data_IF_801721430782
#
_entry.id   IF_801721430782
#
_cell.length_a   1.000
_cell.length_b   1.000
_cell.length_c   1.000
_cell.angle_alpha   90.00
_cell.angle_beta   90.00
_cell.angle_gamma   90.00
#
_symmetry.space_group_name_H-M   'P 1'
#
loop_
_entity.id
_entity.type
_entity.pdbx_description
1 polymer ?
#
# COMPACT_ATOMS: atom_id res chain seq x y z
N UNK A 1 13.63 -9.34 -32.02
CA UNK A 1 12.81 -9.04 -33.08
C UNK A 1 11.72 -10.84 -32.72
N UNK A 2 10.52 -10.33 -32.61
CA UNK A 2 9.47 -10.80 -31.62
C UNK A 2 8.70 -11.23 -33.21
N UNK A 3 8.48 -12.48 -33.71
CA UNK A 3 8.16 -13.61 -34.95
C UNK A 3 6.32 -12.93 -34.45
N UNK A 4 5.74 -12.20 -35.34
CA UNK A 4 4.10 -11.74 -35.46
C UNK A 4 3.52 -12.79 -36.24
N UNK A 5 3.15 -13.94 -35.90
CA UNK A 5 1.72 -14.21 -36.67
C UNK A 5 0.98 -14.33 -36.97
N UNK A 6 0.11 -13.26 -37.95
CA UNK A 6 -0.99 -12.91 -38.51
C UNK A 6 -1.64 -14.44 -38.79
N UNK A 7 -3.01 -15.05 -38.60
CA UNK A 7 -3.99 -15.46 -38.61
C UNK A 7 -5.09 -14.95 -38.90
N UNK A 8 -5.43 -15.09 -40.45
CA UNK A 8 -6.04 -14.82 -41.65
C UNK A 8 -7.87 -15.30 -40.85
N UNK A 9 -8.52 -14.30 -40.03
CA UNK A 9 -9.98 -14.90 -39.79
C UNK A 9 -11.09 -14.72 -40.88
N UNK A 10 -12.01 -15.98 -40.97
CA UNK A 10 -13.04 -15.97 -42.28
C UNK A 10 -13.65 -14.79 -41.84
N UNK A 11 -14.92 -13.72 -42.81
CA UNK A 11 -15.26 -12.78 -42.71
C UNK A 11 -16.96 -14.04 -42.46
N UNK A 12 -18.03 -13.72 -41.49
CA UNK A 12 -18.71 -14.12 -41.02
C UNK A 12 -19.69 -13.01 -40.13
N UNK A 13 -21.04 -12.32 -41.08
CA UNK A 13 -21.89 -12.07 -39.54
C UNK A 13 -21.92 -10.53 -39.10
N UNK A 14 -22.46 -9.51 -39.42
CA UNK A 14 -22.86 -8.04 -38.55
C UNK A 14 -23.86 -8.27 -37.70
N UNK A 15 -23.33 -7.93 -36.88
CA UNK A 15 -24.82 -7.59 -35.53
C UNK A 15 -23.95 -5.92 -35.49
N UNK A 16 -24.86 -5.07 -36.20
CA UNK A 16 -25.37 -3.74 -35.84
C UNK A 16 -25.65 -3.59 -34.36
N UNK A 17 -24.38 -3.21 -33.86
CA UNK A 17 -24.70 -2.05 -32.34
C UNK A 17 -22.93 -1.41 -32.59
N UNK A 18 -23.31 -0.63 -32.22
CA UNK A 18 -22.00 0.09 -31.99
C UNK A 18 -20.62 -0.89 -31.24
N UNK A 19 -20.46 -1.78 -31.60
CA UNK A 19 -19.90 -2.83 -30.63
C UNK A 19 -18.37 -3.09 -31.43
N UNK A 20 -16.89 -2.78 -30.66
CA UNK A 20 -15.97 -2.93 -30.33
C UNK A 20 -15.73 -3.88 -31.21
N UNK A 21 -14.61 -3.81 -32.02
CA UNK A 21 -14.35 -5.13 -33.22
C UNK A 21 -13.40 -6.34 -32.30
N UNK A 22 -13.23 -7.19 -32.51
CA UNK A 22 -12.92 -8.55 -32.04
C UNK A 22 -11.49 -7.67 -31.30
N UNK A 23 -10.73 -7.14 -32.83
CA UNK A 23 -9.32 -7.02 -32.98
C UNK A 23 -8.76 -5.78 -32.20
N UNK A 24 -9.90 -5.13 -31.97
CA UNK A 24 -9.48 -3.83 -31.01
C UNK A 24 -10.04 -4.34 -29.72
N UNK A 25 -10.64 -5.08 -29.14
CA UNK A 25 -11.00 -5.81 -28.05
C UNK A 25 -9.93 -6.51 -27.11
N UNK A 26 -9.03 -7.36 -28.24
CA UNK A 26 -7.78 -7.78 -27.67
C UNK A 26 -7.01 -7.29 -27.96
N UNK A 27 -6.92 -6.40 -28.45
CA UNK A 27 -5.69 -4.76 -28.43
C UNK A 27 -5.84 -4.25 -27.25
N UNK A 28 -7.25 -3.83 -27.00
CA UNK A 28 -7.24 -3.41 -25.59
C UNK A 28 -6.96 -3.89 -24.22
N UNK A 29 -7.03 -4.85 -24.13
CA UNK A 29 -6.80 -6.39 -23.25
C UNK A 29 -5.66 -6.14 -23.07
N UNK A 30 -4.40 -6.62 -24.20
CA UNK A 30 -3.05 -6.68 -24.29
C UNK A 30 -2.49 -5.74 -23.40
N UNK A 31 -3.08 -3.99 -24.46
CA UNK A 31 -2.12 -2.62 -23.91
C UNK A 31 -2.85 -2.25 -22.45
N UNK A 32 -3.92 -2.73 -21.70
CA UNK A 32 -4.67 -2.59 -20.24
C UNK A 32 -3.68 -3.92 -19.28
N UNK A 33 -3.18 -4.93 -19.69
CA UNK A 33 -2.73 -5.73 -19.16
C UNK A 33 -1.59 -5.47 -18.72
N UNK A 34 -1.76 -5.13 -17.11
CA UNK A 34 -0.43 -4.97 -16.85
C UNK A 34 0.77 -6.20 -16.44
N UNK A 35 1.57 -5.66 -17.49
CA UNK A 35 2.96 -6.82 -17.47
C UNK A 35 3.64 -6.57 -16.46
N UNK A 36 3.58 -7.46 -15.51
CA UNK A 36 4.27 -6.99 -14.11
C UNK A 36 5.89 -7.76 -13.90
N UNK A 37 6.87 -6.90 -14.65
CA UNK A 37 8.52 -8.09 -14.24
C UNK A 37 8.39 -7.68 -12.94
N UNK A 38 8.16 -8.88 -12.04
CA UNK A 38 8.50 -9.12 -10.67
C UNK A 38 9.91 -8.99 -10.48
N UNK A 39 10.32 -8.21 -9.68
CA UNK A 39 11.78 -8.19 -8.81
C UNK A 39 11.96 -9.19 -8.23
N UNK A 40 12.81 -9.87 -7.73
CA UNK A 40 12.92 -11.01 -6.66
C UNK A 40 13.43 -10.32 -5.08
N UNK A 41 12.83 -9.28 -4.85
CA UNK A 41 13.06 -8.86 -3.79
C UNK A 41 11.51 -9.37 -2.91
N UNK A 42 11.86 -10.22 -1.89
CA UNK A 42 10.32 -11.06 -0.76
C UNK A 42 10.31 -10.22 0.54
N UNK A 43 9.41 -9.59 0.70
CA UNK A 43 9.15 -9.03 1.70
C UNK A 43 8.96 -10.34 2.97
N UNK A 44 9.73 -9.90 4.29
CA UNK A 44 9.76 -10.74 5.41
C UNK A 44 9.04 -10.41 6.68
N UNK A 45 8.27 -11.07 6.94
CA UNK A 45 8.06 -10.56 8.44
C UNK A 45 7.83 -11.17 9.41
N UNK A 46 9.16 -10.39 10.42
CA UNK A 46 9.06 -11.15 11.74
C UNK A 46 8.72 -10.69 12.66
N UNK A 47 8.39 -11.82 13.78
CA UNK A 47 7.60 -11.13 15.11
C UNK A 47 8.71 -11.69 16.11
N UNK A 48 8.94 -10.64 16.90
CA UNK A 48 9.90 -10.49 18.06
C UNK A 48 9.17 -10.25 19.47
N UNK A 49 9.31 -11.15 20.21
CA UNK A 49 8.83 -11.36 21.65
C UNK A 49 9.88 -11.02 22.38
N UNK A 50 9.52 -9.58 23.44
CA UNK A 50 10.63 -8.94 24.09
C UNK A 50 10.34 -8.72 25.16
N UNK A 51 11.34 -8.51 26.54
CA UNK A 51 10.72 -8.09 27.64
C UNK A 51 10.33 -6.37 27.85
N UNK A 52 9.51 -5.91 27.90
CA UNK A 52 9.26 -4.73 28.22
C UNK A 52 10.41 -3.58 29.12
N UNK A 53 11.56 -3.89 29.13
CA UNK A 53 12.37 -3.16 29.71
C UNK A 53 12.74 -1.88 28.89
N UNK A 54 12.81 -0.86 29.37
CA UNK A 54 13.37 0.50 28.81
C UNK A 54 14.52 0.33 28.18
N UNK A 55 14.91 0.67 26.79
CA UNK A 55 15.80 0.66 25.86
C UNK A 55 16.27 -0.82 24.86
N UNK A 56 14.98 -1.37 25.27
CA UNK A 56 15.09 -3.05 24.25
C UNK A 56 14.72 -2.18 22.83
N UNK A 57 14.25 -1.58 22.73
CA UNK A 57 13.70 -0.78 21.25
C UNK A 57 14.79 -0.62 20.29
N UNK A 58 15.00 0.71 21.27
CA UNK A 58 16.81 1.05 20.89
C UNK A 58 17.89 0.32 20.13
N UNK A 59 17.86 -0.80 21.04
CA UNK A 59 19.24 -1.95 20.78
C UNK A 59 18.35 -3.05 19.85
N UNK A 60 17.06 -2.93 19.71
CA UNK A 60 16.73 -4.02 19.17
C UNK A 60 16.71 -3.40 17.30
N UNK A 61 16.29 -2.57 17.00
CA UNK A 61 16.41 -1.08 16.11
C UNK A 61 17.96 -0.76 15.65
N UNK A 62 18.85 -0.66 16.54
CA UNK A 62 20.03 -0.61 16.87
C UNK A 62 20.81 -1.75 16.04
N UNK A 63 20.81 -2.76 16.45
CA UNK A 63 21.26 -3.64 15.47
C UNK A 63 21.20 -4.38 14.59
N UNK A 64 19.40 -3.83 13.88
CA UNK A 64 19.26 -3.84 12.51
C UNK A 64 20.11 -3.35 11.78
N UNK A 65 19.99 -1.70 12.40
CA UNK A 65 20.46 -0.34 11.44
C UNK A 65 22.29 -0.94 11.56
N UNK A 66 22.87 -0.84 12.73
CA UNK A 66 23.87 -1.05 12.09
C UNK A 66 24.47 -1.98 11.75
N UNK A 67 23.44 -3.18 10.83
CA UNK A 67 24.51 -4.12 9.92
C UNK A 67 23.58 -3.64 8.47
N UNK A 68 23.27 -2.66 8.63
CA UNK A 68 22.41 -2.33 6.93
C UNK A 68 21.23 -2.98 6.61
N UNK A 69 20.51 -3.94 7.41
CA UNK A 69 19.63 -4.75 7.35
C UNK A 69 18.07 -3.25 6.78
N UNK A 70 17.29 -3.54 5.51
CA UNK A 70 16.45 -2.89 4.87
C UNK A 70 15.63 -2.92 5.53
N UNK A 71 15.00 -2.46 6.45
CA UNK A 71 14.11 -2.29 7.50
C UNK A 71 12.87 -1.52 6.55
N UNK A 72 11.75 -1.95 6.47
CA UNK A 72 10.21 -1.76 5.92
C UNK A 72 9.46 -0.97 7.02
N UNK A 73 9.52 -1.27 7.97
CA UNK A 73 8.49 -0.65 8.66
C UNK A 73 8.75 -1.62 10.51
N UNK A 74 8.64 -0.90 11.54
CA UNK A 74 9.10 -1.59 12.83
C UNK A 74 7.67 -1.32 13.58
N UNK A 75 6.63 -2.30 14.25
CA UNK A 75 5.71 -1.85 15.05
C UNK A 75 5.76 -2.37 15.90
N UNK A 76 5.90 -1.39 17.18
CA UNK A 76 5.87 -2.52 18.82
C UNK A 76 4.10 -2.52 19.63
N UNK A 77 4.11 -3.08 19.49
CA UNK A 77 2.79 -3.35 19.99
C UNK A 77 3.41 -4.28 21.76
N UNK A 78 1.97 -3.69 23.01
CA UNK A 78 2.20 -3.96 24.17
C UNK A 78 0.57 -5.50 23.86
N UNK A 79 1.91 -6.53 24.27
CA UNK A 79 0.74 -7.88 24.55
C UNK A 79 -0.42 -7.56 25.94
N UNK A 80 -0.69 -8.65 26.17
CA UNK A 80 -1.84 -8.63 27.45
C UNK A 80 -0.71 -9.36 28.25
N UNK A 81 0.36 -9.65 28.26
CA UNK A 81 1.25 -10.13 29.62
C UNK A 81 1.69 -8.98 29.71
N UNK A 82 1.45 -8.27 31.00
CA UNK A 82 2.23 -7.39 31.27
C UNK A 82 3.86 -7.93 31.44
N UNK A 83 4.60 -6.66 30.67
CA UNK A 83 6.05 -7.07 30.95
C UNK A 83 7.06 -7.50 29.17
N UNK A 84 5.81 -8.08 28.28
CA UNK A 84 6.00 -9.15 27.27
C UNK A 84 5.62 -7.93 26.16
N UNK A 85 6.56 -7.23 25.07
CA UNK A 85 6.21 -6.76 24.00
C UNK A 85 6.09 -7.45 23.12
N UNK A 86 5.69 -7.15 21.86
CA UNK A 86 5.53 -8.44 20.75
C UNK A 86 6.17 -6.89 19.78
N UNK A 87 7.02 -7.22 18.75
CA UNK A 87 7.28 -6.13 18.16
C UNK A 87 7.48 -6.73 16.70
N UNK A 88 6.84 -6.38 15.41
CA UNK A 88 6.95 -6.78 14.19
C UNK A 88 7.88 -5.84 13.47
N UNK A 89 8.91 -6.51 12.93
CA UNK A 89 9.61 -6.18 11.91
C UNK A 89 9.46 -6.79 10.54
N UNK A 90 9.56 -5.83 9.25
CA UNK A 90 9.40 -5.93 7.96
C UNK A 90 10.42 -5.58 7.54
N UNK A 91 10.97 -6.51 6.99
CA UNK A 91 11.96 -6.54 6.26
C UNK A 91 12.18 -7.00 4.80
N UNK A 92 13.10 -6.09 3.44
CA UNK A 92 13.08 -6.72 2.49
C UNK A 92 14.82 -7.35 2.15
N UNK A 93 15.09 -8.25 1.79
CA UNK A 93 15.90 -9.00 1.61
C UNK A 93 16.12 -10.44 0.90
N UNK A 94 16.84 -10.99 0.71
CA UNK A 94 17.02 -12.58 0.63
C UNK A 94 16.76 -13.53 1.95
N UNK A 95 16.38 -14.53 2.01
CA UNK A 95 16.08 -15.28 2.86
C UNK A 95 17.23 -15.37 3.98
N UNK A 96 18.89 -15.64 3.31
CA UNK A 96 19.99 -15.95 3.69
C UNK A 96 20.22 -14.54 5.19
N UNK A 97 19.98 -13.07 4.53
CA UNK A 97 20.05 -11.84 5.06
C UNK A 97 19.18 -12.12 6.04
N UNK A 98 18.00 -12.24 5.99
CA UNK A 98 16.89 -12.29 6.99
C UNK A 98 17.22 -13.14 8.21
N UNK A 99 17.32 -14.51 7.56
CA UNK A 99 18.03 -15.57 8.75
C UNK A 99 19.19 -14.90 9.73
N UNK A 100 19.93 -14.52 8.77
CA UNK A 100 21.14 -13.96 9.89
C UNK A 100 20.35 -12.80 10.52
N UNK A 101 19.50 -11.70 10.35
CA UNK A 101 19.09 -10.48 10.99
C UNK A 101 18.34 -11.51 11.89
N UNK A 102 17.38 -12.40 11.36
CA UNK A 102 16.40 -13.51 13.24
C UNK A 102 17.51 -13.47 14.04
N UNK A 103 18.57 -14.73 13.94
CA UNK A 103 19.51 -15.19 14.42
C UNK A 103 20.00 -13.52 15.64
N UNK A 104 20.84 -12.69 15.01
CA UNK A 104 21.16 -11.43 15.62
C UNK A 104 19.82 -10.63 16.24
N UNK A 105 18.19 -11.10 16.42
CA UNK A 105 17.69 -10.74 17.43
C UNK A 105 17.66 -11.55 18.43
N UNK A 106 17.44 -13.11 18.21
CA UNK A 106 17.58 -14.14 19.21
C UNK A 106 18.61 -14.05 20.03
N UNK A 107 19.63 -13.52 19.61
CA UNK A 107 20.87 -13.50 20.67
C UNK A 107 20.75 -12.13 21.66
N UNK A 108 19.70 -11.21 21.47
CA UNK A 108 19.53 -10.53 22.83
C UNK A 108 19.11 -10.96 24.00
N UNK A 109 19.44 -11.05 25.08
CA UNK A 109 19.37 -11.32 26.51
C UNK A 109 17.93 -10.96 26.89
N UNK A 110 17.21 -10.16 26.01
CA UNK A 110 15.90 -9.21 26.32
C UNK A 110 14.72 -9.66 25.21
N UNK A 111 15.49 -10.74 24.32
CA UNK A 111 14.18 -11.33 23.32
C UNK A 111 13.83 -13.02 23.55
N UNK A 112 12.75 -12.98 24.00
CA UNK A 112 12.56 -14.35 24.21
C UNK A 112 12.17 -15.30 22.86
N UNK A 113 11.95 -14.98 21.60
CA UNK A 113 11.83 -15.61 20.69
C UNK A 113 11.90 -14.67 19.70
N UNK A 114 11.75 -14.76 18.18
CA UNK A 114 11.58 -14.22 16.84
C UNK A 114 11.35 -15.25 15.87
N UNK A 115 10.10 -15.37 15.53
CA UNK A 115 9.44 -15.77 14.82
C UNK A 115 9.08 -15.15 13.47
N UNK A 116 10.06 -15.95 12.42
CA UNK A 116 9.79 -16.01 10.95
C UNK A 116 8.02 -15.86 10.74
N UNK A 117 6.97 -15.11 10.14
CA UNK A 117 5.93 -15.75 9.64
C UNK A 117 5.91 -15.36 7.79
N UNK A 118 6.81 -14.88 7.40
CA UNK A 118 7.13 -15.18 6.18
C UNK A 118 5.85 -16.40 4.76
N UNK A 119 6.92 -17.17 5.60
CA UNK A 119 5.93 -18.90 4.68
C UNK A 119 4.40 -19.15 5.44
N UNK A 120 3.87 -18.18 6.13
CA UNK A 120 2.98 -18.75 7.02
C UNK A 120 1.60 -18.26 6.77
N UNK A 121 0.56 -18.63 6.83
CA UNK A 121 -0.71 -17.77 6.53
C UNK A 121 -1.09 -16.87 7.96
N UNK A 122 -1.32 -15.23 7.18
CA UNK A 122 -0.63 -14.40 8.02
C UNK A 122 -2.23 -13.31 7.94
N UNK A 123 -2.48 -12.89 8.93
CA UNK A 123 -3.53 -11.86 8.93
C UNK A 123 -2.40 -10.65 9.18
N UNK A 124 -2.65 -9.64 8.37
CA UNK A 124 -1.78 -8.46 8.57
C UNK A 124 -2.63 -6.91 8.25
N UNK A 125 -2.29 -6.08 8.75
CA UNK A 125 -2.98 -4.79 9.14
C UNK A 125 -2.08 -3.98 9.25
N UNK A 126 -2.81 -2.49 8.93
CA UNK A 126 -2.11 -1.48 9.19
C UNK A 126 -3.31 -0.77 9.40
N UNK A 127 -2.89 0.75 10.28
CA UNK A 127 -3.66 1.53 10.20
C UNK A 127 -3.48 2.91 9.87
N UNK A 128 -4.26 3.58 9.07
CA UNK A 128 -4.32 4.55 8.59
C UNK A 128 -5.14 5.67 9.09
N UNK A 129 -4.51 6.80 9.76
CA UNK A 129 -5.35 7.96 10.16
C UNK A 129 -5.24 8.97 8.99
N UNK A 130 -5.96 9.97 7.82
CA UNK A 130 -6.09 10.33 6.43
C UNK A 130 -6.95 11.79 6.95
N UNK A 131 -6.23 13.03 6.72
CA UNK A 131 -7.45 14.04 6.72
C UNK A 131 -7.17 14.88 5.45
N UNK A 132 -8.45 14.65 4.77
CA UNK A 132 -8.54 15.15 4.04
C UNK A 132 -9.38 16.52 3.75
N UNK A 133 -9.02 17.37 2.19
CA UNK A 133 -9.77 18.46 2.17
C UNK A 133 -11.23 18.54 1.52
N UNK A 134 -12.28 19.05 1.81
CA UNK A 134 -13.09 18.69 1.54
C UNK A 134 -13.41 20.23 0.71
N UNK A 135 -12.71 20.86 0.14
CA UNK A 135 -12.09 22.23 -0.89
C UNK A 135 -12.13 21.61 -1.90
N UNK A 136 -11.38 21.33 -2.11
CA UNK A 136 -10.45 20.66 -3.04
C UNK A 136 -9.28 20.72 -2.92
N UNK A 137 -8.31 20.26 -4.08
CA UNK A 137 -6.92 20.13 -4.27
C UNK A 137 -6.18 21.23 -4.61
N UNK A 138 -7.07 22.25 -5.72
CA UNK A 138 -6.55 23.65 -5.86
C UNK A 138 -6.76 24.65 -4.54
N UNK A 139 -7.38 24.55 -3.67
CA UNK A 139 -7.19 25.24 -1.72
C UNK A 139 -5.60 24.95 -1.49
N UNK A 140 -5.69 23.70 -1.23
CA UNK A 140 -4.17 23.32 -0.50
C UNK A 140 -2.97 24.22 -0.91
N UNK A 141 -3.14 24.52 -2.45
CA UNK A 141 -1.90 25.55 -2.95
C UNK A 141 -1.98 27.16 -2.24
N UNK A 142 -3.04 27.26 -1.92
CA UNK A 142 -3.64 28.99 -1.39
C UNK A 142 -2.93 28.59 0.27
N UNK A 143 -3.98 27.72 0.71
CA UNK A 143 -3.24 27.61 1.91
C UNK A 143 -1.96 27.27 2.42
N UNK A 144 -1.25 27.38 1.36
CA UNK A 144 0.27 27.53 1.85
C UNK A 144 1.06 28.81 2.64
N UNK A 145 0.25 29.80 3.39
CA UNK A 145 0.30 30.90 4.02
C UNK A 145 0.01 30.68 5.79
N UNK A 146 1.12 29.53 6.46
CA UNK A 146 0.75 29.48 8.02
C UNK A 146 2.21 28.64 8.55
N UNK A 147 2.31 27.84 7.70
CA UNK A 147 3.79 26.79 8.11
C UNK A 147 4.00 26.00 6.31
N UNK A 148 4.97 26.84 5.73
CA UNK A 148 5.82 26.23 4.55
C UNK A 148 6.66 25.17 5.89
N UNK A 149 6.97 24.08 5.49
CA UNK A 149 7.97 22.95 5.82
C UNK A 149 9.16 24.19 4.94
N UNK A 150 10.22 24.56 6.18
CA UNK A 150 11.48 24.47 5.80
C UNK A 150 12.19 23.71 5.16
N UNK A 151 11.96 23.54 3.87
CA UNK A 151 12.98 23.14 2.73
C UNK A 151 14.18 23.83 2.70
N UNK A 152 15.08 22.94 3.20
CA UNK A 152 17.13 23.19 3.12
C UNK A 152 16.77 23.80 1.53
N UNK A 153 16.95 24.67 1.31
CA UNK A 153 16.73 25.48 0.14
C UNK A 153 18.19 25.64 -0.09
N UNK A 154 18.70 25.14 -1.51
CA UNK A 154 20.25 25.76 -1.80
C UNK A 154 20.44 27.14 -2.05
N UNK A 155 21.40 27.87 -1.41
CA UNK A 155 21.87 28.95 -1.59
C UNK A 155 21.39 29.71 -3.06
N UNK A 156 21.34 29.14 -4.27
CA UNK A 156 20.97 29.35 -5.21
C UNK A 156 19.81 29.09 -5.73
N UNK A 157 18.79 28.66 -4.88
CA UNK A 157 17.57 28.40 -5.22
C UNK A 157 16.74 29.32 -4.56
N UNK A 158 17.25 30.10 -3.56
CA UNK A 158 16.28 31.43 -3.08
C UNK A 158 16.40 32.26 -3.73
N UNK A 159 17.47 32.56 -4.43
CA UNK A 159 17.25 33.63 -5.52
C UNK A 159 16.47 33.74 -6.41
N UNK A 160 16.47 32.14 -7.09
CA UNK A 160 15.49 32.01 -7.90
C UNK A 160 13.62 31.95 -7.49
N UNK A 161 13.98 31.67 -6.40
CA UNK A 161 12.29 31.72 -5.81
C UNK A 161 11.97 33.22 -5.08
N UNK A 162 12.93 33.72 -5.05
CA UNK A 162 12.31 35.41 -4.50
C UNK A 162 12.22 35.58 -5.75
N UNK A 163 12.82 35.72 -7.46
CA UNK A 163 12.33 36.21 -8.74
C UNK A 163 10.96 35.58 -8.91
N UNK A 164 11.18 34.15 -8.72
CA UNK A 164 9.20 33.40 -9.54
C UNK A 164 8.83 33.75 -8.49
N UNK A 165 8.32 33.99 -6.88
CA UNK A 165 7.54 34.99 -5.95
C UNK A 165 7.44 36.30 -6.75
N UNK A 166 8.10 37.07 -7.42
CA UNK A 166 7.81 38.47 -8.19
C UNK A 166 7.43 38.43 -9.34
N UNK A 167 7.99 37.29 -10.18
CA UNK A 167 7.00 37.49 -11.71
C UNK A 167 6.09 36.34 -11.66
N UNK A 168 5.48 36.02 -10.36
CA UNK A 168 3.98 34.81 -10.11
C UNK A 168 2.84 35.67 -10.25
N UNK A 169 2.31 36.50 -10.11
CA UNK A 169 1.46 37.81 -10.48
C UNK A 169 0.57 37.82 -12.06
N UNK A 170 0.97 37.01 -12.76
CA UNK A 170 -0.09 37.23 -14.14
C UNK A 170 -0.18 35.75 -14.77
N UNK A 171 -1.37 35.54 -15.08
CA UNK A 171 -1.67 34.10 -15.70
C UNK A 171 -1.44 32.56 -15.38
N UNK A 172 -2.51 31.43 -15.03
CA UNK A 172 -3.83 31.12 -16.06
C UNK A 172 -4.81 31.01 -15.49
N UNK A 173 -6.23 31.35 -16.30
CA UNK A 173 -7.53 31.08 -16.37
C UNK A 173 -7.63 29.22 -16.14
N UNK A 174 -7.91 29.36 -14.32
CA UNK A 174 -8.57 27.87 -13.67
C UNK A 174 -9.36 28.47 -12.79
N UNK A 175 -10.67 27.85 -12.92
CA UNK A 175 -11.51 28.24 -11.91
C UNK A 175 -11.58 28.36 -10.69
N UNK A 176 -11.02 29.63 -10.02
CA UNK A 176 -10.61 29.57 -8.79
C UNK A 176 -11.69 30.05 -8.10
N UNK A 177 -11.72 28.87 -6.99
CA UNK A 177 -13.14 28.50 -6.15
C UNK A 177 -12.38 29.70 -4.98
N UNK A 178 -11.79 30.15 -4.98
CA UNK A 178 -11.00 31.35 -3.69
C UNK A 178 -12.01 32.73 -3.91
N UNK A 179 -12.18 32.72 -5.42
CA UNK A 179 -13.46 33.78 -5.43
C UNK A 179 -15.30 33.88 -5.08
N UNK A 180 -15.25 32.36 -5.33
CA UNK A 180 -16.85 31.96 -4.88
C UNK A 180 -17.47 32.47 -3.58
N UNK A 181 -18.74 33.00 -3.41
CA UNK A 181 -19.53 33.13 -2.20
C UNK A 181 -19.19 31.90 -1.59
N UNK A 182 -19.34 32.51 0.06
CA UNK A 182 -18.93 31.59 0.91
C UNK A 182 -20.14 30.02 0.62
N UNK A 183 -21.33 30.55 0.37
CA UNK A 183 -22.19 29.50 0.39
C UNK A 183 -22.12 28.55 -0.57
N UNK A 184 -21.50 28.36 -1.83
CA UNK A 184 -21.00 27.86 -3.01
C UNK A 184 -19.68 27.42 -2.60
N UNK A 185 -19.08 27.39 -1.62
CA UNK A 185 -17.79 26.62 -1.42
C UNK A 185 -18.56 25.57 -0.18
N UNK A 186 -19.16 26.06 0.90
CA UNK A 186 -20.58 25.15 1.92
C UNK A 186 -21.07 23.98 0.70
N UNK A 187 -21.32 24.13 -0.25
CA UNK A 187 -22.77 23.33 -0.71
C UNK A 187 -21.55 22.30 -1.75
N UNK A 188 -20.07 23.06 -2.00
CA UNK A 188 -19.70 21.98 -2.74
C UNK A 188 -18.83 20.66 -1.64
N UNK A 189 -18.17 21.55 -0.89
CA UNK A 189 -17.34 21.13 0.50
C UNK A 189 -18.37 19.75 0.90
N UNK A 190 -19.51 20.16 1.11
CA UNK A 190 -20.92 18.56 1.59
C UNK A 190 -20.65 18.15 0.11
N UNK A 191 -20.74 18.42 -1.37
CA UNK A 191 -20.59 17.03 -2.00
C UNK A 191 -19.47 16.36 -2.26
N UNK A 192 -18.09 17.13 -2.02
CA UNK A 192 -17.22 16.28 -1.98
C UNK A 192 -16.90 15.47 -0.61
N UNK A 193 -17.92 15.51 0.19
CA UNK A 193 -17.48 15.05 1.44
C UNK A 193 -18.83 13.58 1.13
N UNK A 194 -19.57 13.83 0.30
CA UNK A 194 -20.18 12.70 -0.17
C UNK A 194 -19.08 11.97 -0.56
N UNK A 195 -18.65 12.36 -1.54
CA UNK A 195 -18.20 11.50 -2.00
C UNK A 195 -16.74 10.87 -1.72
N UNK A 196 -16.39 11.35 -0.70
CA UNK A 196 -15.21 10.74 0.20
C UNK A 196 -16.17 9.65 1.12
N UNK A 197 -16.88 10.15 1.72
CA UNK A 197 -17.96 9.12 2.44
C UNK A 197 -18.12 7.91 1.65
N UNK A 198 -18.78 7.87 0.60
CA UNK A 198 -18.68 6.74 -0.40
C UNK A 198 -17.46 5.94 -0.84
N UNK A 199 -16.53 6.56 -1.42
CA UNK A 199 -15.22 5.74 -1.36
C UNK A 199 -14.26 5.16 0.21
N UNK A 200 -15.14 5.90 1.63
CA UNK A 200 -14.39 5.68 2.63
C UNK A 200 -15.33 3.48 2.91
N UNK A 201 -16.41 4.19 2.56
CA UNK A 201 -17.37 3.20 2.46
C UNK A 201 -16.95 1.63 2.00
N UNK A 202 -16.60 1.74 0.72
CA UNK A 202 -16.18 0.82 -0.30
C UNK A 202 -14.30 0.45 0.23
N UNK A 203 -13.54 1.24 0.70
CA UNK A 203 -12.15 0.40 0.99
C UNK A 203 -12.99 0.00 2.77
N UNK A 204 -13.65 -0.11 3.56
CA UNK A 204 -14.55 -0.61 4.95
C UNK A 204 -13.46 0.17 5.58
N UNK A 205 -13.66 1.82 5.10
CA UNK A 205 -12.93 2.89 6.39
C UNK A 205 -14.09 3.97 6.67
N UNK A 206 -13.89 4.46 7.99
CA UNK A 206 -14.51 5.32 8.86
C UNK A 206 -14.44 6.69 8.19
N UNK A 207 -15.19 7.72 8.70
CA UNK A 207 -15.47 8.73 8.61
C UNK A 207 -15.15 8.88 10.38
N UNK A 208 -14.09 9.32 11.16
CA UNK A 208 -13.96 9.85 12.27
C UNK A 208 -14.61 11.34 12.57
N UNK A 209 -14.05 12.02 12.03
CA UNK A 209 -14.08 13.57 11.56
C UNK A 209 -14.61 14.32 10.88
N UNK A 210 -15.24 14.94 10.79
CA UNK A 210 -15.97 16.48 9.66
C UNK A 210 -15.69 17.93 10.03
N UNK A 211 -14.79 18.61 10.20
CA UNK A 211 -14.98 19.80 9.79
C UNK A 211 -15.28 20.71 8.34
N UNK A 212 -15.76 21.99 9.18
CA UNK A 212 -15.67 22.92 8.07
C UNK A 212 -15.41 22.70 6.38
N UNK A 213 -14.18 22.41 6.34
CA UNK A 213 -12.78 22.67 5.47
C UNK A 213 -12.06 21.28 4.85
N UNK A 214 -12.64 20.20 5.86
CA UNK A 214 -11.35 19.02 6.10
C UNK A 214 -12.42 17.71 6.67
N UNK A 215 -12.17 17.00 6.56
CA UNK A 215 -12.24 15.51 6.95
C UNK A 215 -11.68 14.12 7.44
N UNK A 216 -11.61 13.41 8.70
CA UNK A 216 -10.66 12.59 9.13
C UNK A 216 -11.11 11.09 8.98
N UNK A 217 -10.34 10.44 7.94
CA UNK A 217 -10.55 9.35 7.95
C UNK A 217 -9.76 8.08 7.95
N UNK A 218 -10.40 7.12 8.85
CA UNK A 218 -9.28 6.07 9.63
C UNK A 218 -9.92 5.04 8.19
N UNK A 219 -8.80 3.99 8.23
CA UNK A 219 -8.87 3.08 7.49
C UNK A 219 -8.05 1.71 8.04
N UNK A 220 -8.46 0.24 8.57
CA UNK A 220 -7.61 -0.41 8.96
C UNK A 220 -7.54 -1.32 7.61
N UNK A 221 -6.98 -1.94 7.07
CA UNK A 221 -6.49 -3.22 6.18
C UNK A 221 -4.96 -3.32 5.71
N UNK A 222 -4.77 -4.15 5.17
CA UNK A 222 -3.39 -4.73 4.42
C UNK A 222 -2.72 -3.51 3.96
N UNK A 223 -1.65 -3.41 3.84
CA UNK A 223 -0.33 -2.33 3.30
C UNK A 223 -1.00 -1.52 1.59
N UNK A 224 -1.10 -3.31 1.30
CA UNK A 224 -1.56 -2.84 -0.74
C UNK A 224 -3.06 -1.95 -0.73
N UNK A 225 -3.76 -2.24 0.46
CA UNK A 225 -5.23 -1.67 0.49
C UNK A 225 -5.06 -0.21 0.86
N UNK A 226 -4.09 -0.21 1.76
CA UNK A 226 -4.01 1.10 2.77
C UNK A 226 -3.09 2.19 1.17
N UNK A 227 -2.13 1.32 0.37
CA UNK A 227 -1.28 2.30 -0.46
C UNK A 227 -2.65 2.80 -1.49
N UNK A 228 -3.14 2.15 -1.90
CA UNK A 228 -4.41 1.80 -3.55
C UNK A 228 -5.56 2.84 -2.43
N UNK A 229 -5.75 3.09 -1.16
CA UNK A 229 -6.89 4.21 -0.75
C UNK A 229 -6.31 5.84 -0.71
N UNK A 230 -4.93 5.74 -0.66
CA UNK A 230 -4.49 7.33 -0.38
C UNK A 230 -4.32 7.46 -1.87
N UNK A 231 -3.69 6.21 -2.81
CA UNK A 231 -3.59 6.84 -4.34
C UNK A 231 -5.05 7.64 -5.28
N UNK A 232 -6.11 6.48 -4.49
CA UNK A 232 -7.54 7.16 -4.91
C UNK A 232 -7.99 8.42 -4.30
N UNK A 233 -7.86 8.65 -3.09
CA UNK A 233 -7.84 10.14 -1.93
C UNK A 233 -7.38 11.06 -2.89
N UNK A 234 -5.99 11.11 -3.19
CA UNK A 234 -5.04 11.69 -3.50
C UNK A 234 -5.56 13.35 -4.19
N UNK A 235 -6.58 12.65 -5.24
CA UNK A 235 -7.17 14.21 -6.00
C UNK A 235 -7.91 15.34 -4.85
N UNK A 236 -8.49 15.01 -4.07
CA UNK A 236 -9.35 15.22 -2.74
C UNK A 236 -8.27 16.18 -1.86
N UNK A 237 -6.97 16.21 -2.14
CA UNK A 237 -6.13 16.78 -0.92
C UNK A 237 -5.76 16.18 0.01
N UNK A 238 -4.75 15.45 0.12
CA UNK A 238 -4.24 14.93 1.61
C UNK A 238 -3.50 15.91 2.53
N UNK A 239 -4.13 16.46 3.43
CA UNK A 239 -3.72 17.62 4.47
C UNK A 239 -2.57 16.80 5.33
N UNK A 240 -3.03 15.64 5.61
CA UNK A 240 -2.44 15.12 6.53
C UNK A 240 -2.33 13.92 6.86
N UNK A 241 -1.59 12.77 6.64
CA UNK A 241 -1.52 11.32 6.85
C UNK A 241 -0.41 11.10 7.86
N UNK A 242 -1.01 9.72 8.90
CA UNK A 242 -0.70 9.24 10.19
C UNK A 242 -0.85 7.78 9.57
N UNK A 243 -0.05 7.21 9.48
CA UNK A 243 0.08 5.56 9.29
C UNK A 243 0.85 4.58 10.37
N UNK A 244 0.37 3.59 10.71
CA UNK A 244 1.03 2.54 11.30
C UNK A 244 2.18 1.79 10.49
N UNK A 245 3.03 1.31 10.49
CA UNK A 245 3.69 -0.20 9.96
C UNK A 245 2.74 -0.91 10.41
N UNK A 246 3.41 -2.05 9.90
CA UNK A 246 2.80 -3.49 8.98
C UNK A 246 2.51 -4.58 10.40
N UNK A 247 1.67 -4.48 11.49
CA UNK A 247 1.05 -5.87 12.04
C UNK A 247 0.45 -6.80 11.52
N UNK A 248 1.46 -7.97 11.68
CA UNK A 248 1.41 -9.47 11.97
C UNK A 248 0.79 -10.63 12.78
N UNK A 249 0.09 -10.97 12.63
CA UNK A 249 -0.39 -12.43 13.34
C UNK A 249 -0.40 -13.85 12.62
N UNK A 250 0.11 -14.73 12.81
CA UNK A 250 -0.44 -16.12 12.56
C UNK A 250 -1.59 -16.47 12.65
N UNK A 251 -2.33 -16.94 11.56
CA UNK A 251 -3.39 -17.33 11.60
C UNK A 251 -3.63 -18.73 12.02
N UNK A 252 -4.95 -18.82 12.93
CA UNK A 252 -4.79 -20.51 13.05
C UNK A 252 -5.23 -21.44 12.26
N UNK A 253 -4.35 -22.62 11.62
CA UNK A 253 -5.23 -23.58 10.96
C UNK A 253 -6.31 -23.62 11.04
N UNK A 254 -7.01 -23.69 9.46
CA UNK A 254 -8.30 -24.17 9.50
C UNK A 254 -8.53 -25.30 10.35
N UNK A 255 -9.74 -25.41 11.25
CA UNK A 255 -10.12 -26.56 11.40
C UNK A 255 -10.58 -27.71 10.54
N UNK A 256 -9.21 -28.35 9.81
CA UNK A 256 -9.68 -29.14 8.25
C UNK A 256 -9.36 -30.18 9.20
N UNK A 257 -10.01 -30.63 10.56
CA UNK A 257 -10.28 -31.92 10.57
C UNK A 257 -11.09 -33.07 9.78
N UNK A 258 -11.47 -32.50 8.40
CA UNK A 258 -12.63 -33.25 7.41
C UNK A 258 -11.63 -32.95 6.05
N UNK A 259 -10.35 -31.86 6.10
CA UNK A 259 -10.24 -31.84 4.38
C UNK A 259 -8.65 -32.75 4.69
N UNK A 260 -8.38 -33.04 5.03
CA UNK A 260 -6.68 -34.03 4.92
C UNK A 260 -6.72 -35.03 4.56
N UNK A 261 -7.81 -35.99 4.62
CA UNK A 261 -8.02 -37.27 4.56
C UNK A 261 -7.85 -37.71 3.05
N UNK A 262 -8.48 -37.00 2.04
CA UNK A 262 -8.34 -37.16 0.73
C UNK A 262 -6.92 -36.61 0.05
N UNK A 263 -6.28 -35.62 0.50
CA UNK A 263 -5.65 -34.93 -0.59
C UNK A 263 -4.08 -35.70 0.02
N UNK A 264 -3.69 -36.26 1.02
CA UNK A 264 -2.46 -37.12 1.52
C UNK A 264 -2.14 -38.38 0.84
N UNK A 265 -3.79 -39.03 0.43
CA UNK A 265 -3.63 -40.16 0.11
C UNK A 265 -3.65 -40.30 -1.53
N UNK A 266 -3.74 -39.14 -2.29
CA UNK A 266 -3.47 -38.90 -3.53
C UNK A 266 -2.32 -38.72 -4.44
N UNK A 267 -1.51 -37.39 -3.45
CA UNK A 267 0.03 -37.39 -4.03
C UNK A 267 0.81 -39.01 -4.01
N UNK A 268 0.68 -39.62 -3.48
CA UNK A 268 1.43 -41.22 -3.83
C UNK A 268 1.14 -42.15 -4.32
N UNK A 269 0.00 -41.78 -5.13
CA UNK A 269 -0.76 -42.49 -5.83
C UNK A 269 -0.83 -42.18 -7.55
N UNK A 270 -0.45 -41.09 -7.92
CA UNK A 270 -0.41 -41.18 -9.55
C UNK A 270 1.07 -41.47 -10.00
N UNK A 271 0.24 -42.54 -11.23
CA UNK A 271 1.39 -43.35 -12.13
C UNK A 271 2.05 -41.82 -12.99
N UNK A 272 3.21 -41.68 -13.17
CA UNK A 272 3.96 -40.46 -13.96
C UNK A 272 3.07 -40.67 -15.06
N UNK A 273 3.04 -39.15 -16.26
CA UNK A 273 1.92 -39.19 -17.24
C UNK A 273 2.82 -39.73 -18.37
N UNK A 274 1.89 -40.63 -18.97
CA UNK A 274 2.30 -41.24 -19.78
C UNK A 274 2.65 -40.46 -21.26
N UNK A 275 3.69 -40.11 -21.60
CA UNK A 275 3.91 -39.30 -22.74
C UNK A 275 3.85 -39.93 -24.04
N UNK A 276 3.50 -41.15 -23.93
CA UNK A 276 3.27 -41.75 -25.22
C UNK A 276 1.76 -40.99 -26.26
N UNK A 277 0.96 -39.92 -25.38
CA UNK A 277 -0.44 -39.13 -25.81
C UNK A 277 -0.19 -38.35 -26.64
N UNK A 278 1.56 -37.25 -26.41
CA UNK A 278 1.53 -35.82 -27.51
C UNK A 278 1.93 -36.14 -28.66
N UNK A 279 1.07 -35.72 -29.63
CA UNK A 279 1.49 -35.13 -31.08
C UNK A 279 2.70 -35.01 -31.37
N UNK A 280 3.11 -35.98 -32.80
CA UNK A 280 4.71 -35.39 -32.76
C UNK A 280 4.89 -34.06 -33.11
N UNK A 281 5.84 -33.65 -33.27
CA UNK A 281 6.13 -32.19 -33.88
C UNK A 281 6.14 -31.99 -35.56
#
# INVERSE_FOLDING_TARGET
>A
MASTRFYSAKKSESWHGAGISTADAVSNIIYKTPTAQKTSSHIHVLNCFMQDEPGILTRATGIMAARGYNIDSVVVSRTEIPGLSRMTITVNGEQAVVQQARKQLEDLPQVWAVVDLSDSKVVEREILLIKLSTLGAEHLACAGNSCTPRQPLSPSAVHQRERELAEGLEAEDDVDLSTAAPHVQVIESSRRLGYIRNLSNMFGAKVVDVGADCCIVELCAKSERVDAFMKITEPFGILEAARSGRMAMSRSAKLSLFDDASQEAVAKNEPAPDLSHLPPS
#
